data_IF_296524589832
#
_entry.id   IF_296524589832
#
_cell.length_a   1.000
_cell.length_b   1.000
_cell.length_c   1.000
_cell.angle_alpha   90.00
_cell.angle_beta   90.00
_cell.angle_gamma   90.00
#
_symmetry.space_group_name_H-M   'P 1'
#
loop_
_entity.id
_entity.type
_entity.pdbx_description
1 polymer ?
#
# COMPACT_ATOMS: atom_id res chain seq x y z
N UNK A 1 -21.68 -17.93 53.36
CA UNK A 1 -21.90 -18.80 52.13
C UNK A 1 -20.71 -18.45 51.10
N UNK A 2 -19.84 -19.58 50.98
CA UNK A 2 -18.80 -19.79 50.34
C UNK A 2 -19.39 -19.81 48.41
N UNK A 3 -18.47 -19.71 47.94
CA UNK A 3 -18.33 -19.89 46.93
C UNK A 3 -16.93 -19.91 46.05
N UNK A 4 -16.29 -20.56 45.50
CA UNK A 4 -15.01 -21.43 45.16
C UNK A 4 -14.75 -21.33 43.69
N UNK A 5 -14.01 -20.08 42.84
CA UNK A 5 -13.95 -20.65 41.59
C UNK A 5 -12.46 -21.30 41.67
N UNK A 6 -12.53 -22.78 41.03
CA UNK A 6 -11.21 -23.32 40.37
C UNK A 6 -12.30 -24.31 39.13
N UNK A 7 -11.80 -24.16 38.06
CA UNK A 7 -11.79 -24.66 36.89
C UNK A 7 -10.58 -24.81 36.13
N UNK A 8 -9.45 -26.41 36.26
CA UNK A 8 -8.85 -26.64 35.35
C UNK A 8 -9.00 -28.02 34.96
N UNK A 9 -8.76 -27.58 33.60
CA UNK A 9 -7.97 -28.60 32.68
C UNK A 9 -9.00 -29.79 32.42
N UNK A 10 -9.22 -30.64 30.82
CA UNK A 10 -8.49 -31.08 30.29
C UNK A 10 -8.89 -31.33 28.88
N UNK A 11 -8.58 -31.13 27.73
CA UNK A 11 -8.74 -32.05 26.56
C UNK A 11 -7.96 -33.33 26.16
N UNK A 12 -9.08 -34.13 25.31
CA UNK A 12 -8.04 -34.78 24.31
C UNK A 12 -8.53 -34.94 22.81
N UNK A 13 -7.71 -34.40 21.92
CA UNK A 13 -7.16 -35.06 20.36
C UNK A 13 -8.49 -35.59 19.90
N UNK A 14 -8.89 -35.22 18.68
CA UNK A 14 -9.26 -36.59 17.44
C UNK A 14 -8.39 -36.18 16.30
N UNK A 15 -8.09 -36.76 15.41
CA UNK A 15 -7.52 -36.79 14.17
C UNK A 15 -8.24 -37.25 13.00
N UNK A 16 -8.55 -36.79 12.47
CA UNK A 16 -8.52 -37.21 10.97
C UNK A 16 -9.13 -36.08 9.43
N UNK A 17 -7.94 -36.37 8.93
CA UNK A 17 -7.70 -36.01 7.33
C UNK A 17 -8.66 -35.65 6.48
N UNK A 18 -7.99 -34.40 6.06
CA UNK A 18 -8.04 -34.59 4.21
C UNK A 18 -9.27 -34.46 3.42
N UNK A 19 -9.52 -33.28 2.83
CA UNK A 19 -10.12 -32.98 1.67
C UNK A 19 -9.79 -31.58 0.90
N UNK A 20 -8.81 -31.28 -0.27
CA UNK A 20 -8.47 -30.22 -0.72
C UNK A 20 -9.67 -29.84 -1.42
N UNK A 21 -9.64 -28.40 -1.30
CA UNK A 21 -10.75 -27.19 -2.23
C UNK A 21 -9.25 -26.27 -2.55
N UNK A 22 -9.13 -26.75 -3.88
CA UNK A 22 -8.54 -25.03 -4.72
C UNK A 22 -8.45 -24.13 -4.44
N UNK A 23 -7.56 -23.41 -4.31
CA UNK A 23 -7.92 -21.73 -4.06
C UNK A 23 -7.88 -21.42 -5.46
N UNK A 24 -8.75 -20.62 -6.29
CA UNK A 24 -8.47 -20.19 -7.86
C UNK A 24 -7.64 -19.00 -7.56
N UNK A 25 -6.55 -19.27 -8.63
CA UNK A 25 -5.80 -17.64 -8.97
C UNK A 25 -6.17 -16.63 -8.54
N UNK A 26 -5.86 -15.74 -7.61
CA UNK A 26 -5.84 -14.52 -6.99
C UNK A 26 -5.12 -13.55 -8.42
N UNK A 27 -6.03 -12.63 -8.86
CA UNK A 27 -5.11 -12.09 -9.94
C UNK A 27 -4.74 -10.89 -9.58
N UNK A 28 -3.33 -10.89 -9.21
CA UNK A 28 -2.39 -9.75 -8.95
C UNK A 28 -2.68 -8.63 -9.76
N UNK A 29 -3.73 -7.51 -9.59
CA UNK A 29 -3.14 -6.04 -10.24
C UNK A 29 -1.63 -5.31 -10.25
N UNK A 30 -1.32 -5.82 -11.36
CA UNK A 30 0.19 -4.70 -11.42
C UNK A 30 -0.42 -3.47 -11.42
N UNK A 31 0.43 -2.69 -10.76
CA UNK A 31 0.24 -1.21 -10.73
C UNK A 31 1.06 -0.48 -11.49
N UNK A 32 0.91 0.31 -12.37
CA UNK A 32 1.10 1.17 -13.27
C UNK A 32 2.55 2.48 -12.68
N UNK A 33 3.80 1.56 -12.91
CA UNK A 33 4.76 2.64 -12.82
C UNK A 33 5.03 3.41 -13.54
N UNK A 34 5.27 4.89 -13.46
CA UNK A 34 5.65 6.21 -14.79
C UNK A 34 7.50 5.66 -14.45
N UNK A 35 7.60 5.26 -15.70
CA UNK A 35 9.37 5.80 -15.80
C UNK A 35 8.99 6.89 -16.78
N UNK A 36 9.85 8.15 -16.04
CA UNK A 36 10.78 8.89 -16.57
C UNK A 36 12.04 8.67 -17.47
N UNK A 37 12.02 8.61 -18.44
CA UNK A 37 13.33 8.02 -19.37
C UNK A 37 13.91 9.97 -19.49
N UNK A 38 15.44 10.04 -18.81
CA UNK A 38 16.48 10.64 -18.73
C UNK A 38 17.05 10.37 -19.37
N UNK A 39 17.79 10.70 -20.92
CA UNK A 39 19.11 10.27 -21.26
C UNK A 39 19.53 11.45 -21.75
N UNK A 40 20.13 12.49 -20.91
CA UNK A 40 21.88 11.86 -21.28
C UNK A 40 22.61 12.31 -22.35
N UNK A 41 23.03 13.41 -22.64
CA UNK A 41 23.77 14.41 -23.19
C UNK A 41 24.77 13.57 -23.06
N UNK A 42 25.86 13.47 -24.26
CA UNK A 42 27.53 13.13 -24.55
C UNK A 42 28.02 13.65 -25.48
N UNK A 43 29.05 14.29 -24.95
CA UNK A 43 29.60 15.16 -26.36
C UNK A 43 31.16 14.54 -26.32
N UNK A 44 31.91 14.51 -27.38
CA UNK A 44 33.00 14.27 -27.76
C UNK A 44 33.39 13.80 -29.15
N UNK A 45 34.47 14.57 -30.53
CA UNK A 45 35.22 15.17 -31.05
C UNK A 45 35.69 14.00 -31.43
N UNK A 46 35.65 14.37 -33.10
CA UNK A 46 37.05 14.32 -34.34
C UNK A 46 37.23 13.01 -34.83
N UNK A 47 37.38 12.55 -36.34
CA UNK A 47 38.26 12.54 -37.06
C UNK A 47 37.87 12.84 -38.62
N UNK A 48 38.33 13.30 -39.40
CA UNK A 48 38.64 13.71 -40.74
C UNK A 48 38.19 12.92 -41.73
N UNK A 49 37.91 13.74 -43.00
CA UNK A 49 37.72 12.68 -44.47
C UNK A 49 36.34 13.16 -44.68
N UNK A 50 36.88 14.03 -46.09
CA UNK A 50 35.86 14.26 -47.11
C UNK A 50 36.17 13.07 -47.97
N UNK A 51 35.21 12.57 -48.43
CA UNK A 51 35.29 11.78 -49.82
C UNK A 51 33.65 11.62 -50.34
N UNK A 52 33.35 12.70 -51.30
CA UNK A 52 32.57 11.65 -52.62
C UNK A 52 31.09 11.58 -51.79
N UNK A 53 29.98 12.32 -52.86
CA UNK A 53 28.67 11.90 -53.46
C UNK A 53 28.31 10.66 -53.91
N UNK A 54 27.79 9.73 -52.97
CA UNK A 54 27.16 8.91 -53.46
C UNK A 54 25.37 8.76 -53.23
N UNK A 55 24.55 9.23 -54.22
CA UNK A 55 23.46 9.59 -54.05
C UNK A 55 22.42 8.06 -54.05
N UNK A 56 22.87 7.04 -53.80
CA UNK A 56 22.21 5.56 -53.09
C UNK A 56 21.00 5.89 -52.68
N UNK A 57 19.79 6.21 -53.83
CA UNK A 57 18.55 5.49 -54.20
C UNK A 57 17.79 5.42 -52.77
N UNK A 58 17.31 5.62 -52.54
CA UNK A 58 16.44 4.94 -50.98
C UNK A 58 15.17 3.85 -51.33
N UNK A 59 15.55 2.60 -51.94
CA UNK A 59 14.88 1.60 -51.68
C UNK A 59 14.20 1.45 -50.75
N UNK A 60 12.54 2.09 -51.09
CA UNK A 60 11.42 2.25 -50.30
C UNK A 60 11.00 0.55 -50.03
N UNK A 61 12.07 -0.40 -49.65
CA UNK A 61 11.24 -1.62 -49.61
C UNK A 61 10.13 -1.83 -48.74
N UNK A 62 8.92 -1.21 -49.18
CA UNK A 62 7.42 -1.74 -48.48
C UNK A 62 7.24 -2.94 -47.98
N UNK A 63 8.19 -3.19 -47.05
CA UNK A 63 7.55 -4.49 -46.39
C UNK A 63 6.60 -3.76 -45.27
N UNK A 64 5.36 -3.97 -45.51
CA UNK A 64 4.11 -3.61 -44.36
C UNK A 64 4.30 -4.89 -43.53
N UNK A 65 5.10 -4.73 -42.53
CA UNK A 65 5.04 -5.70 -41.69
C UNK A 65 4.60 -5.01 -40.47
N UNK A 66 3.40 -4.61 -40.47
CA UNK A 66 2.33 -4.37 -39.24
C UNK A 66 2.49 -5.67 -38.41
N UNK A 67 3.86 -5.50 -37.22
CA UNK A 67 3.38 -6.87 -36.40
C UNK A 67 1.65 -7.08 -36.04
N UNK A 68 0.64 -7.68 -36.45
CA UNK A 68 -0.66 -7.86 -36.21
C UNK A 68 -0.55 -8.53 -35.00
N UNK A 69 -1.26 -7.10 -34.23
CA UNK A 69 -2.28 -7.74 -32.82
C UNK A 69 -1.38 -7.24 -31.94
N UNK A 70 -1.03 -6.29 -31.05
CA UNK A 70 -1.13 -5.78 -30.12
C UNK A 70 -2.57 -5.61 -29.96
N UNK A 71 -2.99 -6.68 -28.88
CA UNK A 71 -4.09 -6.61 -27.92
C UNK A 71 -3.75 -5.54 -27.28
N UNK A 72 -4.60 -3.94 -27.64
CA UNK A 72 -3.87 -3.12 -26.59
C UNK A 72 -5.06 -3.62 -25.45
N UNK A 73 -5.15 -4.40 -24.47
CA UNK A 73 -5.47 -4.67 -23.62
C UNK A 73 -6.56 -3.68 -23.41
N UNK A 74 -7.75 -3.53 -23.67
CA UNK A 74 -8.50 -2.21 -23.55
C UNK A 74 -8.49 -2.61 -21.55
N UNK A 75 -8.16 -1.85 -21.00
CA UNK A 75 -8.40 -1.93 -19.45
C UNK A 75 -10.14 -1.64 -19.91
N UNK A 76 -10.80 -2.61 -18.89
CA UNK A 76 -12.39 -2.70 -18.69
C UNK A 76 -12.72 -1.68 -17.85
N UNK A 77 -12.69 -0.47 -18.22
CA UNK A 77 -13.55 0.25 -16.85
C UNK A 77 -14.91 0.00 -16.69
N UNK A 78 -14.32 -0.96 -15.94
CA UNK A 78 -16.04 -1.40 -14.95
C UNK A 78 -16.66 -0.36 -14.59
N UNK A 79 -17.97 0.22 -14.53
CA UNK A 79 -18.59 1.01 -13.68
C UNK A 79 -18.55 1.24 -12.52
N UNK A 80 -19.14 2.42 -11.92
CA UNK A 80 -19.53 2.37 -10.56
C UNK A 80 -20.63 1.24 -10.16
N UNK A 81 -20.84 0.47 -9.69
CA UNK A 81 -21.99 -0.79 -9.21
C UNK A 81 -22.71 0.14 -8.53
N UNK A 82 -22.82 1.07 -7.49
CA UNK A 82 -23.45 1.80 -6.98
C UNK A 82 -23.85 1.20 -5.27
N UNK A 83 -22.87 0.71 -4.90
CA UNK A 83 -23.20 -0.49 -3.26
C UNK A 83 -22.94 0.76 -2.33
N UNK A 84 -24.52 1.00 -2.03
CA UNK A 84 -24.41 1.75 -0.82
C UNK A 84 -23.50 1.03 0.75
N UNK A 85 -23.57 -0.16 0.63
CA UNK A 85 -23.36 -0.57 1.84
C UNK A 85 -22.38 -1.89 1.59
N UNK A 86 -21.36 -2.17 2.40
CA UNK A 86 -20.51 -3.46 2.30
C UNK A 86 -20.78 -4.71 2.18
N UNK A 87 -20.58 -5.69 1.66
CA UNK A 87 -21.45 -7.42 2.28
C UNK A 87 -20.80 -7.36 3.35
N UNK A 88 -21.55 -8.42 4.17
CA UNK A 88 -21.36 -8.63 5.45
C UNK A 88 -19.69 -8.90 5.50
N UNK A 89 -19.49 -10.22 4.66
CA UNK A 89 -18.32 -10.69 4.95
C UNK A 89 -16.98 -9.96 4.83
N UNK A 90 -17.12 -8.75 4.21
CA UNK A 90 -16.09 -7.01 3.95
C UNK A 90 -16.44 -6.05 4.92
N UNK A 91 -17.04 -6.06 6.03
CA UNK A 91 -17.11 -5.12 7.54
C UNK A 91 -15.73 -5.14 7.62
N UNK A 92 -15.57 -3.54 7.99
CA UNK A 92 -14.23 -3.25 8.83
C UNK A 92 -14.19 -3.68 10.32
N UNK A 93 -13.54 -4.80 10.44
CA UNK A 93 -12.93 -5.28 11.73
C UNK A 93 -11.75 -4.34 12.57
N UNK A 94 -12.33 -3.30 13.51
CA UNK A 94 -11.78 -2.19 14.00
C UNK A 94 -10.21 -2.85 14.92
N UNK A 95 -10.61 -4.12 15.84
CA UNK A 95 -10.30 -4.41 16.69
C UNK A 95 -8.92 -5.10 15.88
N UNK A 96 -9.15 -6.06 14.78
CA UNK A 96 -8.05 -7.05 14.06
C UNK A 96 -7.31 -5.87 13.30
N UNK A 97 -7.90 -4.75 12.70
CA UNK A 97 -7.03 -3.90 12.29
C UNK A 97 -6.07 -3.16 12.72
N UNK A 98 -6.47 -2.62 13.89
CA UNK A 98 -5.92 -1.89 15.30
C UNK A 98 -4.78 -2.95 15.68
N UNK A 99 -4.63 -4.21 16.25
CA UNK A 99 -3.88 -4.89 16.26
C UNK A 99 -2.90 -5.17 15.05
N UNK A 100 -3.07 -5.30 13.87
CA UNK A 100 -2.29 -5.59 13.08
C UNK A 100 -1.19 -4.35 13.01
N UNK A 101 -1.99 -3.01 12.96
CA UNK A 101 -1.55 -1.80 12.73
C UNK A 101 -0.44 -1.54 13.76
N UNK A 102 -0.85 -1.90 15.10
CA UNK A 102 0.38 -1.50 16.73
C UNK A 102 1.38 -2.60 15.95
N UNK A 103 1.41 -3.87 16.14
CA UNK A 103 2.20 -4.67 15.54
C UNK A 103 3.39 -3.94 14.17
N UNK A 104 2.73 -3.76 13.34
CA UNK A 104 3.55 -3.01 12.27
C UNK A 104 4.20 -1.49 13.01
N UNK A 105 3.65 -1.22 13.27
CA UNK A 105 4.16 0.20 14.35
C UNK A 105 5.70 -0.17 14.95
N UNK A 106 4.84 -0.96 16.04
CA UNK A 106 6.07 -1.43 17.00
C UNK A 106 7.11 -1.34 16.25
N UNK A 107 6.99 -2.72 15.35
CA UNK A 107 8.32 -3.38 14.73
C UNK A 107 8.93 -2.53 13.85
N UNK A 108 8.41 -1.66 13.47
CA UNK A 108 9.04 -0.59 12.56
C UNK A 108 9.98 0.67 13.52
N UNK A 109 9.22 0.82 14.86
CA UNK A 109 10.04 2.08 15.49
C UNK A 109 10.94 1.27 16.05
N UNK A 110 10.84 -0.43 16.54
CA UNK A 110 12.20 -1.02 17.62
C UNK A 110 13.44 -0.21 17.10
N UNK A 111 14.04 0.27 18.42
CA UNK A 111 15.71 0.83 17.63
C UNK A 111 15.45 2.09 16.68
N UNK A 112 14.57 3.06 16.35
CA UNK A 112 14.43 4.14 15.74
C UNK A 112 14.89 5.01 16.65
N UNK A 113 15.71 5.79 16.48
CA UNK A 113 16.65 7.36 16.90
C UNK A 113 16.50 8.28 16.36
N UNK A 114 15.90 9.58 16.62
CA UNK A 114 15.26 10.84 15.91
C UNK A 114 16.62 11.24 14.63
N UNK A 115 16.36 11.72 14.01
CA UNK A 115 17.35 12.23 13.05
C UNK A 115 16.37 13.47 12.18
N UNK A 116 16.46 14.26 12.35
CA UNK A 116 15.80 15.43 11.45
C UNK A 116 16.09 15.41 10.19
N UNK A 117 16.82 14.83 9.48
CA UNK A 117 16.95 14.78 8.15
C UNK A 117 16.13 13.57 7.61
N UNK A 118 16.35 12.30 8.56
CA UNK A 118 15.85 11.26 8.03
C UNK A 118 14.51 11.05 8.42
N UNK A 119 13.74 11.81 9.45
CA UNK A 119 12.54 11.78 9.97
C UNK A 119 11.46 11.85 8.72
N UNK A 120 11.66 12.36 7.92
CA UNK A 120 10.61 12.88 6.85
C UNK A 120 10.52 11.88 5.78
N UNK A 121 11.74 10.99 5.72
CA UNK A 121 11.55 9.45 4.47
C UNK A 121 11.27 8.54 5.67
N UNK A 122 11.60 8.58 6.87
CA UNK A 122 11.02 7.32 7.70
C UNK A 122 9.47 7.74 7.85
N UNK A 123 8.85 8.53 8.04
CA UNK A 123 7.52 9.23 7.82
C UNK A 123 6.87 8.58 6.81
N UNK A 124 7.38 8.99 5.54
CA UNK A 124 6.71 8.18 4.08
C UNK A 124 6.92 6.75 3.91
N UNK A 125 7.90 6.29 4.37
CA UNK A 125 8.12 5.07 4.15
C UNK A 125 7.24 4.31 5.20
N UNK A 126 7.17 4.71 6.55
CA UNK A 126 6.30 4.03 7.18
C UNK A 126 4.84 3.96 6.85
N UNK A 127 4.40 5.13 6.51
CA UNK A 127 2.88 5.46 5.73
C UNK A 127 2.44 4.72 4.31
N UNK A 128 3.97 4.29 3.64
CA UNK A 128 3.51 3.24 2.96
C UNK A 128 3.67 1.52 2.77
N UNK A 129 4.71 1.62 4.23
CA UNK A 129 4.16 0.00 4.69
C UNK A 129 3.14 0.07 5.42
N UNK A 130 2.21 0.92 5.92
CA UNK A 130 0.98 0.50 7.39
C UNK A 130 0.30 0.35 5.96
N UNK A 131 -0.03 1.16 4.82
CA UNK A 131 -0.69 1.37 3.67
C UNK A 131 -0.70 0.05 2.98
N UNK A 132 0.17 -0.65 2.94
CA UNK A 132 1.06 -1.71 1.86
C UNK A 132 0.29 -3.43 2.53
N UNK A 133 0.42 -3.03 3.84
CA UNK A 133 -0.52 -4.14 5.30
C UNK A 133 -1.89 -3.79 4.85
N UNK A 134 -2.24 -2.89 4.88
CA UNK A 134 -3.40 -2.47 5.38
C UNK A 134 -4.33 -3.59 4.01
N UNK A 135 -3.72 -2.74 2.82
CA UNK A 135 -4.21 -3.38 1.47
C UNK A 135 -4.06 -5.22 1.23
N UNK A 136 -3.48 -5.91 2.10
CA UNK A 136 -3.19 -7.14 2.26
C UNK A 136 -4.69 -7.43 2.45
N UNK A 137 -5.30 -7.14 2.98
CA UNK A 137 -6.71 -7.70 3.73
C UNK A 137 -7.62 -7.31 3.09
N UNK A 138 -8.86 -8.02 2.87
CA UNK A 138 -9.95 -8.45 1.35
C UNK A 138 -11.31 -7.05 2.14
N UNK A 139 -10.71 -5.73 1.65
CA UNK A 139 -11.34 -4.76 1.63
C UNK A 139 -11.24 -3.77 0.17
N UNK A 140 -12.29 -4.70 -0.98
CA UNK A 140 -12.25 -3.98 -2.30
C UNK A 140 -12.51 -2.93 -2.50
N UNK A 141 -13.45 -2.61 -1.60
CA UNK A 141 -14.47 -1.10 -2.05
C UNK A 141 -14.12 -0.14 -0.41
N UNK A 142 -12.99 -0.29 -0.22
CA UNK A 142 -12.42 0.92 0.98
C UNK A 142 -10.91 1.53 0.52
N UNK A 143 -11.18 2.67 -0.08
CA UNK A 143 -9.71 3.83 -0.21
C UNK A 143 -9.68 3.66 1.03
N UNK A 144 -8.34 3.62 1.35
CA UNK A 144 -7.15 3.59 2.24
C UNK A 144 -6.58 4.74 2.50
N UNK A 145 -6.27 5.07 3.48
CA UNK A 145 -5.62 6.43 3.71
C UNK A 145 -4.61 6.69 4.85
N UNK A 146 -3.40 7.10 4.93
CA UNK A 146 -1.89 6.95 5.81
C UNK A 146 -1.84 8.21 6.17
N UNK A 147 -2.35 9.08 7.66
CA UNK A 147 -1.35 9.90 7.78
C UNK A 147 -0.36 9.54 8.75
N UNK A 148 0.77 9.94 8.94
CA UNK A 148 1.75 9.73 9.58
C UNK A 148 2.41 10.97 10.02
N UNK A 149 2.95 11.13 11.68
CA UNK A 149 3.33 12.36 12.32
C UNK A 149 4.30 11.69 13.27
N UNK A 150 5.59 12.56 12.87
CA UNK A 150 6.65 12.50 13.70
C UNK A 150 7.86 13.42 14.01
N UNK A 151 7.66 13.46 15.11
CA UNK A 151 8.82 14.66 16.27
C UNK A 151 9.30 14.29 16.89
N UNK A 152 9.95 15.07 17.38
CA UNK A 152 11.32 14.78 18.63
C UNK A 152 10.76 15.16 20.34
N UNK A 153 11.00 14.33 20.81
CA UNK A 153 10.57 14.44 22.35
C UNK A 153 11.59 15.61 22.76
N UNK A 154 11.20 16.85 23.28
CA UNK A 154 12.38 17.49 23.98
C UNK A 154 11.07 18.57 25.18
N UNK A 155 10.26 17.87 25.65
CA UNK A 155 9.30 18.32 26.69
C UNK A 155 8.06 19.21 25.99
N UNK A 156 7.79 19.42 24.56
CA UNK A 156 7.20 19.94 24.42
C UNK A 156 5.80 19.43 23.85
N UNK A 157 4.77 20.04 23.87
CA UNK A 157 2.97 19.42 24.30
C UNK A 157 2.76 19.63 22.19
N UNK A 158 2.02 18.67 21.84
CA UNK A 158 1.54 18.39 20.92
C UNK A 158 0.11 18.18 20.83
N UNK A 159 -1.06 18.84 20.26
CA UNK A 159 -2.44 18.00 20.33
C UNK A 159 -2.81 18.31 18.74
N UNK A 160 -2.67 16.74 17.90
CA UNK A 160 -3.50 16.60 16.86
C UNK A 160 -4.66 16.27 16.76
N UNK A 161 -5.97 17.17 16.03
CA UNK A 161 -6.92 17.03 15.68
C UNK A 161 -7.13 16.82 14.33
N UNK A 162 -8.01 15.73 13.78
CA UNK A 162 -8.71 15.87 12.61
C UNK A 162 -10.14 15.72 12.62
N UNK A 163 -10.50 16.64 11.54
CA UNK A 163 -12.06 17.00 11.04
C UNK A 163 -12.64 16.11 9.91
N UNK A 164 -13.34 15.57 9.54
CA UNK A 164 -13.98 14.52 8.71
C UNK A 164 -14.92 14.81 8.46
N UNK A 165 -15.63 15.44 7.35
CA UNK A 165 -17.47 14.73 6.37
C UNK A 165 -17.14 13.70 5.46
N UNK A 166 -17.81 12.80 6.68
CA UNK A 166 -18.11 11.06 6.09
C UNK A 166 -19.22 10.38 6.79
N UNK A 167 -19.46 9.04 5.83
CA UNK A 167 -20.74 8.80 6.31
C UNK A 167 -20.44 7.77 7.62
N UNK A 168 -21.78 8.02 8.70
CA UNK A 168 -21.58 7.24 10.12
C UNK A 168 -21.37 5.55 10.30
N UNK A 169 -21.94 5.24 8.94
CA UNK A 169 -22.02 3.57 9.01
C UNK A 169 -20.86 3.14 8.10
N UNK A 170 -20.44 3.48 6.89
CA UNK A 170 -19.55 2.82 6.21
C UNK A 170 -18.24 3.42 6.95
N UNK A 171 -17.78 4.82 7.39
CA UNK A 171 -16.52 5.18 6.85
C UNK A 171 -15.73 5.26 8.39
N UNK A 172 -14.53 4.98 8.58
CA UNK A 172 -13.97 4.43 10.05
C UNK A 172 -12.38 5.30 10.02
N UNK A 173 -12.10 5.43 11.39
CA UNK A 173 -10.49 6.07 11.35
C UNK A 173 -10.08 5.07 12.38
N UNK A 174 -8.77 5.17 12.74
CA UNK A 174 -7.93 4.70 13.89
C UNK A 174 -6.90 5.25 13.88
N UNK A 175 -6.90 5.86 15.36
CA UNK A 175 -5.33 6.54 15.60
C UNK A 175 -4.59 5.52 16.56
N UNK A 176 -3.57 5.48 16.06
CA UNK A 176 -2.48 4.61 17.05
C UNK A 176 -1.04 5.69 17.80
N UNK A 177 -0.88 5.95 18.70
CA UNK A 177 -0.20 6.60 19.14
C UNK A 177 1.19 5.99 19.50
N UNK A 178 2.55 6.08 19.55
CA UNK A 178 3.30 5.20 19.97
C UNK A 178 4.58 6.40 20.63
N UNK A 179 5.23 6.22 21.82
CA UNK A 179 6.55 7.11 21.98
C UNK A 179 7.65 5.81 22.38
N UNK A 180 8.65 6.72 22.09
CA UNK A 180 10.25 6.10 22.21
C UNK A 180 10.89 7.26 23.02
N UNK A 181 11.95 7.01 23.56
CA UNK A 181 12.81 7.89 24.70
C UNK A 181 12.67 9.14 24.00
N UNK A 182 13.23 9.33 22.33
CA UNK A 182 13.56 11.03 21.70
C UNK A 182 12.50 11.24 20.70
N UNK A 183 11.42 10.16 20.40
CA UNK A 183 10.59 10.56 19.70
C UNK A 183 9.00 10.51 20.30
N UNK A 184 7.97 10.75 19.42
CA UNK A 184 6.65 10.38 19.21
C UNK A 184 6.05 10.20 17.64
N UNK A 185 5.29 8.74 17.69
CA UNK A 185 5.09 8.65 16.31
C UNK A 185 3.15 8.59 16.23
N UNK A 186 2.68 9.48 15.73
CA UNK A 186 1.63 9.61 15.54
C UNK A 186 0.77 8.83 14.51
N UNK A 187 0.35 7.65 14.03
CA UNK A 187 -0.19 7.62 13.10
C UNK A 187 -1.84 7.36 12.72
N UNK A 188 -2.76 7.62 12.06
CA UNK A 188 -4.15 8.08 11.97
C UNK A 188 -4.49 7.51 9.87
N UNK A 189 -5.11 6.50 10.36
CA UNK A 189 -5.38 5.60 9.23
C UNK A 189 -7.00 5.91 9.24
N UNK A 190 -7.70 6.06 7.57
CA UNK A 190 -8.71 6.57 7.07
C UNK A 190 -9.24 5.33 6.42
N UNK A 191 -10.50 4.78 6.59
CA UNK A 191 -11.21 4.05 5.31
C UNK A 191 -12.51 4.77 5.07
N UNK A 192 -12.25 5.20 3.70
CA UNK A 192 -13.21 5.82 2.80
C UNK A 192 -13.92 4.58 2.26
N UNK A 193 -15.46 4.32 2.46
CA UNK A 193 -16.15 3.72 1.41
C UNK A 193 -16.17 4.68 0.44
N UNK A 194 -16.18 3.48 -0.98
CA UNK A 194 -16.24 4.10 -2.18
C UNK A 194 -17.22 2.99 -3.27
N UNK A 195 -18.50 3.65 -3.32
CA UNK A 195 -19.53 3.18 -3.84
C UNK A 195 -19.37 2.51 -5.28
#
# INVERSE_FOLDING_TARGET
MADLNIATKNSPVDVRSSETHGYKSCNTVQRNSILLSSTGGNTSNNTSGNFAALRQRRQSSSTNAFPRGIYERRFIRYENTYRMEPDDDHKLDLFRIRCLATSVIETAIAGYTYDPNQAKHFAVALADLIRSQMKQLPFPRYKIMTQVCIGQKRGQNLRIVSRCIWDLKQDRHITITKETADAYVMVTIFFIYTE
#
